data_IF_471966227211
#
_entry.id   IF_471966227211
#
_cell.length_a   1.000
_cell.length_b   1.000
_cell.length_c   1.000
_cell.angle_alpha   90.00
_cell.angle_beta   90.00
_cell.angle_gamma   90.00
#
_symmetry.space_group_name_H-M   'P 1'
#
loop_
_entity.id
_entity.type
_entity.pdbx_description
1 polymer ?
#
# COMPACT_ATOMS: atom_id res chain seq x y z
N UNK A 1 -20.55 16.28 3.30
CA UNK A 1 -19.29 15.82 2.93
C UNK A 1 -19.30 16.53 1.06
N UNK A 2 -18.76 17.06 0.84
CA UNK A 2 -18.18 17.52 -0.44
C UNK A 2 -18.75 17.11 -1.71
N UNK A 3 -19.45 17.61 -2.69
CA UNK A 3 -19.58 16.21 -3.99
C UNK A 3 -18.40 15.51 -4.20
N UNK A 4 -16.86 16.30 -4.66
CA UNK A 4 -15.84 15.66 -4.74
C UNK A 4 -15.57 14.69 -3.90
N UNK A 5 -15.13 15.02 -2.37
CA UNK A 5 -15.07 14.38 -1.57
C UNK A 5 -15.57 12.99 -1.50
N UNK A 6 -17.08 12.99 -1.70
CA UNK A 6 -18.22 11.81 -1.79
C UNK A 6 -17.44 10.57 -3.60
N UNK A 7 -16.95 11.62 -3.78
CA UNK A 7 -16.43 10.56 -5.71
C UNK A 7 -15.09 10.15 -5.37
N UNK A 8 -14.11 11.00 -4.74
CA UNK A 8 -13.02 9.87 -4.24
C UNK A 8 -12.88 9.05 -2.84
N UNK A 9 -13.74 8.99 -1.96
CA UNK A 9 -14.35 7.95 -1.03
C UNK A 9 -14.64 6.62 -2.26
N UNK A 10 -15.67 7.15 -3.02
CA UNK A 10 -16.55 5.86 -3.94
C UNK A 10 -14.90 5.70 -5.16
N UNK A 11 -14.63 5.91 -5.44
CA UNK A 11 -13.44 5.72 -5.99
C UNK A 11 -12.24 5.08 -5.12
N UNK A 12 -11.98 5.04 -4.17
CA UNK A 12 -11.37 4.34 -3.03
C UNK A 12 -11.50 2.99 -2.70
N UNK A 13 -13.07 2.97 -2.09
CA UNK A 13 -14.04 2.25 -2.06
C UNK A 13 -13.50 0.80 -3.58
N UNK A 14 -13.56 1.95 -4.77
CA UNK A 14 -14.49 0.86 -5.49
C UNK A 14 -12.55 -0.19 -5.66
N UNK A 15 -11.40 0.92 -6.14
CA UNK A 15 -10.03 0.35 -6.14
C UNK A 15 -9.91 -0.82 -4.83
N UNK A 16 -10.22 -1.23 -4.04
CA UNK A 16 -10.17 -1.69 -2.72
C UNK A 16 -10.83 -3.08 -2.79
N UNK A 17 -12.12 -2.96 -3.32
CA UNK A 17 -12.94 -4.52 -3.74
C UNK A 17 -12.33 -4.44 -4.88
N UNK A 18 -11.71 -3.93 -5.84
CA UNK A 18 -10.89 -4.30 -7.54
C UNK A 18 -9.58 -5.29 -6.75
N UNK A 19 -8.70 -4.33 -6.02
CA UNK A 19 -7.83 -4.97 -5.25
C UNK A 19 -8.07 -6.67 -4.69
N UNK A 20 -9.31 -6.53 -3.46
CA UNK A 20 -9.03 -8.04 -3.25
C UNK A 20 -9.89 -8.88 -4.02
N UNK A 21 -10.75 -8.79 -5.02
CA UNK A 21 -10.96 -9.66 -6.49
C UNK A 21 -9.81 -9.78 -6.87
N UNK A 22 -8.97 -9.26 -7.53
CA UNK A 22 -7.68 -9.22 -8.24
C UNK A 22 -6.86 -10.43 -7.35
N UNK A 23 -6.53 -9.58 -5.81
CA UNK A 23 -5.70 -11.29 -4.76
C UNK A 23 -6.53 -12.18 -4.92
N UNK A 24 -7.91 -12.47 -4.88
CA UNK A 24 -8.58 -13.45 -4.84
C UNK A 24 -8.48 -14.60 -6.05
N UNK A 25 -8.82 -13.80 -7.22
CA UNK A 25 -8.70 -14.95 -8.68
C UNK A 25 -7.07 -14.98 -8.97
N UNK A 26 -5.82 -13.99 -8.58
CA UNK A 26 -4.43 -14.61 -8.53
C UNK A 26 -4.56 -15.48 -7.67
N UNK A 27 -4.59 -15.60 -6.05
CA UNK A 27 -4.30 -16.76 -5.92
C UNK A 27 -4.78 -17.87 -6.04
N UNK A 28 -6.41 -18.31 -6.62
CA UNK A 28 -6.94 -18.93 -7.32
C UNK A 28 -6.60 -19.76 -8.61
N UNK A 29 -5.71 -18.61 -9.13
CA UNK A 29 -4.43 -19.01 -10.16
C UNK A 29 -5.57 -18.58 -11.69
N UNK A 30 -6.84 -17.67 -11.43
CA UNK A 30 -6.96 -17.56 -12.46
C UNK A 30 -6.46 -16.96 -13.95
N UNK A 31 -5.55 -16.30 -13.05
CA UNK A 31 -4.46 -15.44 -14.25
C UNK A 31 -2.90 -15.68 -13.46
N UNK A 32 -1.55 -15.70 -14.05
CA UNK A 32 -0.71 -15.65 -13.70
C UNK A 32 0.40 -14.67 -13.71
N UNK A 33 1.14 -13.87 -12.94
CA UNK A 33 1.97 -13.33 -12.77
C UNK A 33 3.70 -14.11 -12.48
N UNK A 34 3.52 -14.82 -12.53
CA UNK A 34 4.54 -15.84 -12.28
C UNK A 34 5.93 -16.67 -12.73
N UNK A 35 5.51 -15.63 -14.40
CA UNK A 35 6.70 -15.90 -15.63
C UNK A 35 7.90 -14.79 -14.83
N UNK A 36 9.36 -15.72 -15.41
CA UNK A 36 10.19 -14.54 -15.21
C UNK A 36 10.54 -13.42 -15.78
N UNK A 37 11.08 -12.48 -15.51
CA UNK A 37 11.73 -11.18 -16.17
C UNK A 37 13.38 -11.03 -15.58
N UNK A 38 14.03 -11.71 -16.27
CA UNK A 38 15.23 -11.38 -15.69
C UNK A 38 15.01 -12.24 -14.17
N UNK A 39 16.28 -12.01 -13.42
CA UNK A 39 16.26 -12.30 -11.86
C UNK A 39 14.98 -12.53 -11.23
N UNK A 40 14.01 -11.94 -11.27
CA UNK A 40 13.03 -11.83 -10.75
C UNK A 40 11.52 -11.79 -11.38
N UNK A 41 10.54 -12.90 -10.37
CA UNK A 41 9.27 -13.01 -11.13
C UNK A 41 8.51 -11.32 -11.98
N UNK A 42 7.77 -11.75 -12.49
CA UNK A 42 6.99 -10.12 -12.97
C UNK A 42 6.35 -9.53 -11.74
N UNK A 43 5.49 -10.21 -10.98
CA UNK A 43 5.30 -9.77 -10.01
C UNK A 43 5.92 -9.06 -8.86
N UNK A 44 7.26 -8.97 -8.73
CA UNK A 44 8.08 -8.55 -7.67
C UNK A 44 8.61 -7.27 -8.72
N UNK A 45 8.50 -7.35 -9.77
CA UNK A 45 9.09 -5.77 -10.22
C UNK A 45 7.23 -5.16 -10.35
N UNK A 46 6.31 -5.56 -10.20
CA UNK A 46 5.12 -4.40 -9.83
C UNK A 46 5.40 -4.47 -8.28
N UNK A 47 5.65 -4.97 -7.24
CA UNK A 47 5.78 -4.74 -6.04
C UNK A 47 6.73 -3.53 -5.84
N UNK A 48 8.02 -3.51 -6.54
CA UNK A 48 9.17 -2.99 -6.19
C UNK A 48 8.33 -1.66 -6.90
N UNK A 49 7.41 -1.20 -8.15
CA UNK A 49 7.10 -0.64 -8.99
C UNK A 49 6.43 0.89 -7.73
N UNK A 50 5.36 -0.26 -7.13
CA UNK A 50 4.69 -0.12 -5.99
C UNK A 50 5.28 0.59 -4.51
N UNK A 51 6.20 -0.03 -4.62
CA UNK A 51 6.97 0.13 -2.87
C UNK A 51 7.48 1.06 -3.62
N UNK A 52 8.62 1.46 -4.60
CA UNK A 52 9.23 3.07 -4.55
C UNK A 52 8.26 4.20 -4.68
N UNK A 53 7.27 3.66 -5.25
CA UNK A 53 6.07 4.91 -5.32
C UNK A 53 6.15 5.99 -3.97
N UNK A 54 5.61 4.85 -3.09
CA UNK A 54 5.38 4.74 -1.91
C UNK A 54 6.39 5.53 -0.89
N UNK A 55 7.84 5.02 -1.29
CA UNK A 55 9.15 4.92 -0.46
C UNK A 55 9.29 6.49 -0.93
N UNK A 56 8.77 7.15 -1.83
CA UNK A 56 9.41 8.28 -2.76
C UNK A 56 8.45 9.13 -2.51
N UNK A 57 7.15 9.11 -2.61
CA UNK A 57 5.87 9.88 -3.13
C UNK A 57 5.70 10.74 -1.60
N UNK A 58 5.47 9.81 -0.34
CA UNK A 58 5.15 9.94 0.84
C UNK A 58 6.12 10.96 1.58
N UNK A 59 7.32 11.12 1.37
CA UNK A 59 8.56 12.39 1.89
C UNK A 59 8.51 13.21 1.05
N UNK A 60 7.82 13.21 -0.56
CA UNK A 60 7.96 14.68 -1.50
C UNK A 60 7.05 15.19 -1.07
N UNK A 61 5.58 14.55 -0.75
CA UNK A 61 4.06 15.56 -0.63
C UNK A 61 4.65 15.55 0.79
N UNK A 62 5.00 15.37 2.05
CA UNK A 62 5.52 15.82 3.42
C UNK A 62 5.81 17.07 3.47
N UNK A 63 7.06 17.11 2.17
CA UNK A 63 7.64 18.33 2.12
C UNK A 63 7.41 19.44 1.45
N UNK A 64 6.50 19.06 0.40
CA UNK A 64 5.98 19.89 -0.41
C UNK A 64 4.49 20.75 0.04
N UNK A 65 4.31 19.93 0.71
CA UNK A 65 2.87 20.11 1.37
C UNK A 65 3.48 21.77 2.73
N UNK A 66 4.65 21.48 2.91
CA UNK A 66 5.10 23.07 3.40
C UNK A 66 5.36 23.89 2.56
N UNK A 67 5.97 23.56 1.71
CA UNK A 67 6.81 24.78 0.86
C UNK A 67 5.64 25.46 0.00
N UNK A 68 4.17 24.11 -0.46
CA UNK A 68 3.44 24.98 -1.65
C UNK A 68 2.16 24.46 -0.97
N UNK A 69 1.24 25.16 0.09
CA UNK A 69 0.21 25.02 0.63
C UNK A 69 -1.00 25.11 -0.35
N UNK A 70 -0.83 25.97 -2.02
CA UNK A 70 -1.75 26.34 -2.71
C UNK A 70 -2.21 24.74 -3.38
N UNK A 71 -0.93 23.71 -3.44
CA UNK A 71 -1.47 22.83 -4.77
C UNK A 71 -1.60 21.97 -3.68
N UNK A 72 -1.26 21.82 -2.23
CA UNK A 72 -1.68 20.40 -1.37
C UNK A 72 -2.96 19.99 -1.12
N UNK A 73 -3.90 20.66 -1.73
CA UNK A 73 -5.69 19.43 -2.05
C UNK A 73 -5.04 18.65 -2.98
N UNK A 74 -4.55 19.06 -4.44
CA UNK A 74 -4.53 17.89 -5.66
C UNK A 74 -3.15 17.12 -5.46
N UNK A 75 -2.11 17.27 -4.36
CA UNK A 75 -1.02 16.61 -4.22
C UNK A 75 -1.51 15.77 -3.36
N UNK A 76 -2.69 15.88 -2.32
CA UNK A 76 -3.48 15.29 -1.26
C UNK A 76 -4.19 14.05 -2.19
N UNK A 77 -4.73 14.29 -3.69
CA UNK A 77 -5.65 13.26 -4.53
C UNK A 77 -4.83 12.49 -5.17
N UNK A 78 -3.69 13.07 -5.34
CA UNK A 78 -2.31 11.81 -6.73
C UNK A 78 -2.18 11.03 -5.35
N UNK A 79 -1.92 11.82 -3.83
CA UNK A 79 -1.17 10.80 -3.19
C UNK A 79 -2.15 9.41 -2.93
N UNK A 80 -3.48 9.92 -2.74
CA UNK A 80 -4.57 9.22 -2.36
C UNK A 80 -4.88 7.47 -3.12
N UNK A 81 -4.90 8.58 -4.44
CA UNK A 81 -5.22 7.63 -5.35
C UNK A 81 -4.17 6.72 -6.09
N UNK A 82 -3.02 7.01 -6.26
CA UNK A 82 -1.67 6.35 -6.10
C UNK A 82 -1.12 5.17 -5.19
N UNK A 83 -1.53 5.83 -3.75
CA UNK A 83 -1.01 4.97 -3.30
C UNK A 83 -2.15 3.62 -3.12
N UNK A 84 -3.50 3.71 -3.45
CA UNK A 84 -4.02 2.62 -3.66
C UNK A 84 -3.88 1.84 -4.90
N UNK A 85 -3.24 2.14 -5.62
CA UNK A 85 -2.80 1.71 -6.70
C UNK A 85 -2.24 0.90 -6.72
N UNK A 86 -0.19 1.07 -5.74
CA UNK A 86 0.76 0.80 -5.05
C UNK A 86 0.47 -0.16 -4.04
N UNK A 87 -0.78 0.03 -3.36
CA UNK A 87 -1.47 -1.13 -2.56
C UNK A 87 -1.69 -2.40 -3.28
N UNK A 88 -2.37 -2.08 -4.25
CA UNK A 88 -2.92 -3.21 -5.07
C UNK A 88 -1.77 -3.82 -5.87
N UNK A 89 -0.98 -3.31 -6.11
CA UNK A 89 0.42 -4.17 -7.08
C UNK A 89 0.95 -5.13 -5.97
N UNK A 90 1.11 -4.43 -4.21
CA UNK A 90 1.82 -5.26 -3.07
C UNK A 90 0.70 -5.68 -2.81
N UNK A 91 -0.65 -5.90 -2.70
CA UNK A 91 -1.58 -6.58 -2.43
C UNK A 91 -1.69 -8.04 -3.35
N UNK A 92 -1.35 -8.10 -4.61
CA UNK A 92 -1.09 -9.23 -5.42
C UNK A 92 0.29 -9.71 -5.74
N UNK A 93 1.58 -9.31 -5.00
CA UNK A 93 2.64 -9.67 -4.46
C UNK A 93 2.30 -10.69 -3.35
N UNK A 94 1.65 -10.30 -2.46
CA UNK A 94 1.63 -10.94 -1.22
C UNK A 94 0.67 -12.24 -1.44
N UNK A 95 -0.85 -12.15 -2.49
CA UNK A 95 -1.53 -13.07 -3.20
C UNK A 95 -0.77 -14.10 -3.54
N UNK A 96 0.29 -13.69 -4.47
CA UNK A 96 1.29 -14.67 -5.18
C UNK A 96 2.41 -15.16 -4.37
N UNK A 97 2.65 -14.66 -3.38
CA UNK A 97 3.25 -15.46 -2.20
C UNK A 97 3.17 -16.29 -1.25
N UNK A 98 1.37 -15.93 -0.96
CA UNK A 98 0.40 -17.28 -0.18
C UNK A 98 0.23 -18.25 -1.39
N UNK A 99 -0.04 -17.93 -2.31
CA UNK A 99 -0.44 -19.09 -3.15
C UNK A 99 0.88 -20.03 -3.76
N UNK A 100 1.91 -19.62 -2.84
CA UNK A 100 3.14 -20.79 -3.29
C UNK A 100 2.95 -22.06 -2.82
N UNK A 101 3.26 -23.13 -3.49
CA UNK A 101 3.23 -24.79 -2.81
C UNK A 101 4.03 -24.76 -1.67
N UNK A 102 3.70 -25.53 -0.64
CA UNK A 102 3.63 -25.96 0.79
C UNK A 102 5.32 -25.77 0.28
N UNK A 103 5.69 -26.84 -0.67
CA UNK A 103 7.37 -27.44 -1.02
C UNK A 103 8.19 -26.33 -0.91
N UNK A 104 7.55 -24.43 -1.26
CA UNK A 104 8.90 -23.25 -1.60
C UNK A 104 7.54 -22.46 -0.95
N UNK A 105 7.32 -22.72 -0.01
CA UNK A 105 6.21 -21.67 1.06
C UNK A 105 6.81 -20.36 1.55
N UNK A 106 6.85 -19.36 1.43
CA UNK A 106 7.95 -18.28 1.83
C UNK A 106 7.65 -18.09 3.56
N UNK A 107 8.68 -17.58 3.75
CA UNK A 107 9.00 -17.12 5.18
C UNK A 107 7.87 -15.80 5.37
N UNK A 108 6.66 -15.58 5.95
CA UNK A 108 6.29 -14.17 5.87
C UNK A 108 6.64 -13.60 6.66
N UNK A 109 7.50 -13.96 7.60
CA UNK A 109 7.96 -12.61 9.06
C UNK A 109 7.51 -11.32 8.71
N UNK A 110 8.67 -10.58 8.07
CA UNK A 110 8.72 -9.11 7.60
C UNK A 110 7.79 -9.00 6.26
N UNK A 111 7.36 -9.17 5.56
CA UNK A 111 5.99 -9.64 4.66
C UNK A 111 5.02 -9.00 5.19
N UNK A 112 4.58 -10.20 5.58
CA UNK A 112 3.38 -10.06 6.28
C UNK A 112 3.24 -8.76 7.18
N UNK A 113 4.28 -8.39 8.43
CA UNK A 113 4.42 -7.53 8.72
C UNK A 113 3.65 -6.02 8.26
N UNK A 114 4.36 -5.68 7.32
CA UNK A 114 5.00 -5.11 6.28
C UNK A 114 3.56 -4.84 5.58
N UNK A 115 2.62 -5.79 4.98
CA UNK A 115 1.64 -5.97 4.27
C UNK A 115 0.32 -5.32 5.73
N UNK A 116 0.31 -6.13 6.77
CA UNK A 116 -0.04 -5.30 7.72
C UNK A 116 -0.66 -4.19 7.81
N UNK A 117 0.65 -3.39 8.16
CA UNK A 117 1.25 -2.02 8.17
C UNK A 117 0.44 -1.04 7.40
N UNK A 118 0.50 -1.70 6.09
CA UNK A 118 0.34 -1.22 4.81
C UNK A 118 -1.24 -1.07 4.16
N UNK A 119 -2.17 -2.12 5.09
CA UNK A 119 -3.52 -2.60 4.97
C UNK A 119 -4.36 -1.20 6.00
N UNK A 120 -3.35 -1.13 7.27
CA UNK A 120 -3.65 -0.33 8.05
C UNK A 120 -3.55 1.10 7.75
N UNK A 121 -2.66 1.55 7.14
CA UNK A 121 -2.05 2.74 6.60
C UNK A 121 -2.85 3.28 5.56
N UNK A 122 -3.91 2.56 4.33
CA UNK A 122 -4.95 2.55 3.69
C UNK A 122 -6.31 2.51 4.24
N UNK A 123 -6.76 1.75 5.25
CA UNK A 123 -7.97 2.49 6.39
C UNK A 123 -7.86 3.67 7.55
N UNK A 124 -6.39 3.96 7.71
CA UNK A 124 -6.63 4.94 8.35
C UNK A 124 -6.11 6.42 8.02
N UNK A 125 -6.05 5.95 6.32
CA UNK A 125 -5.88 6.96 5.37
C UNK A 125 -7.39 7.55 5.21
N UNK A 126 -8.29 6.57 4.84
CA UNK A 126 -9.60 6.50 4.30
C UNK A 126 -10.36 7.39 5.65
N UNK A 127 -10.15 6.53 6.68
CA UNK A 127 -10.69 7.25 8.23
C UNK A 127 -10.77 8.77 8.35
N UNK A 128 -9.23 9.30 7.81
CA UNK A 128 -8.95 10.33 7.79
C UNK A 128 -10.00 11.07 6.74
N UNK A 129 -10.11 10.71 5.77
CA UNK A 129 -10.84 11.61 4.81
C UNK A 129 -12.54 11.80 5.17
N UNK A 130 -12.43 10.56 5.48
CA UNK A 130 -14.02 10.57 6.48
C UNK A 130 -14.60 11.89 7.37
N UNK A 131 -13.34 12.03 7.76
CA UNK A 131 -13.44 12.83 8.92
C UNK A 131 -14.34 12.34 10.06
N UNK A 132 -13.99 11.34 10.56
CA UNK A 132 -14.63 10.59 11.78
C UNK A 132 -14.13 11.08 12.92
N UNK A 133 -14.90 12.26 13.25
CA UNK A 133 -15.20 12.81 14.72
C UNK A 133 -15.99 12.19 15.60
N UNK A 134 -16.79 10.79 15.00
CA UNK A 134 -18.00 10.38 15.80
C UNK A 134 -17.33 9.10 16.38
N UNK A 135 -15.81 8.42 16.15
CA UNK A 135 -15.54 6.63 16.21
C UNK A 135 -13.74 6.99 16.96
N UNK A 136 -13.15 7.65 16.47
CA UNK A 136 -11.86 7.59 16.82
C UNK A 136 -11.37 9.49 16.44
N UNK A 137 -10.55 10.09 17.52
CA UNK A 137 -9.75 11.24 17.92
C UNK A 137 -8.75 11.43 16.02
N UNK A 138 -9.15 12.86 15.30
CA UNK A 138 -8.58 13.25 14.33
C UNK A 138 -7.13 13.18 14.53
N UNK A 139 -6.75 13.53 16.54
CA UNK A 139 -5.34 13.06 16.21
C UNK A 139 -4.53 11.99 16.47
N UNK A 140 -5.60 10.80 17.06
CA UNK A 140 -4.92 9.54 17.17
C UNK A 140 -4.81 8.85 15.55
N UNK A 141 -6.03 8.96 14.78
CA UNK A 141 -5.71 8.55 13.38
C UNK A 141 -4.72 9.29 12.41
N UNK A 142 -4.02 10.60 13.09
CA UNK A 142 -3.14 11.19 12.26
C UNK A 142 -2.10 10.58 13.03
N UNK A 143 -1.92 10.25 13.88
CA UNK A 143 -0.51 9.87 14.50
C UNK A 143 -0.61 8.33 14.26
N UNK A 144 -1.74 7.71 14.17
CA UNK A 144 -1.38 6.13 13.72
C UNK A 144 -0.94 6.47 12.24
N UNK A 145 -1.54 7.26 11.43
CA UNK A 145 -1.43 7.07 9.70
C UNK A 145 0.44 7.28 9.92
N UNK A 146 0.59 8.37 10.19
CA UNK A 146 2.02 9.05 10.03
C UNK A 146 3.10 7.98 10.71
N UNK A 147 2.81 7.33 11.90
CA UNK A 147 3.41 6.53 12.41
C UNK A 147 3.74 5.37 11.88
N UNK A 148 2.36 4.33 10.76
CA UNK A 148 2.21 3.44 9.93
C UNK A 148 3.41 3.29 9.09
N UNK A 149 3.52 5.01 8.51
CA UNK A 149 4.39 4.99 7.91
C UNK A 149 6.10 4.96 8.09
N UNK A 150 5.93 5.22 9.07
CA UNK A 150 7.52 5.29 9.89
C UNK A 150 7.78 3.52 10.07
N UNK A 151 7.19 2.36 10.04
CA UNK A 151 6.66 1.26 10.48
C UNK A 151 7.24 0.38 8.89
N UNK A 152 6.11 1.55 7.72
CA UNK A 152 6.52 1.09 6.83
C UNK A 152 8.03 0.99 6.29
N UNK A 153 8.74 2.31 6.26
CA UNK A 153 10.13 2.42 6.04
C UNK A 153 10.65 1.46 6.69
N UNK A 154 10.80 1.14 7.89
CA UNK A 154 11.80 0.14 8.73
C UNK A 154 11.69 -0.88 8.14
N UNK A 155 10.39 -1.69 8.14
CA UNK A 155 10.26 -3.07 7.86
C UNK A 155 10.85 -2.99 6.35
N UNK A 156 9.96 -2.43 5.45
CA UNK A 156 10.47 -2.73 4.26
C UNK A 156 12.01 -2.73 3.61
N UNK A 157 12.82 -1.92 4.55
CA UNK A 157 14.50 -2.25 4.77
C UNK A 157 14.89 -3.31 5.13
N UNK A 158 14.29 -3.71 6.41
CA UNK A 158 14.36 -5.47 6.62
C UNK A 158 13.86 -6.63 5.78
N UNK A 159 12.62 -6.15 5.51
CA UNK A 159 12.01 -7.34 4.15
C UNK A 159 12.87 -7.25 2.91
N UNK A 160 13.68 -6.25 2.48
CA UNK A 160 14.22 -6.30 1.44
C UNK A 160 15.63 -6.96 2.06
N UNK A 161 16.44 -6.64 2.64
CA UNK A 161 17.54 -7.19 3.59
C UNK A 161 17.55 -8.90 3.38
N UNK A 162 16.98 -9.29 4.00
CA UNK A 162 16.45 -9.94 4.37
C UNK A 162 15.55 -11.04 2.83
N UNK A 163 15.22 -10.82 2.10
CA UNK A 163 14.68 -10.88 0.48
C UNK A 163 15.89 -11.55 0.16
N UNK A 164 17.09 -10.48 0.55
CA UNK A 164 18.82 -10.69 -0.25
C UNK A 164 19.19 -11.76 0.05
N UNK A 165 19.18 -12.02 1.29
CA UNK A 165 20.16 -12.92 2.37
C UNK A 165 21.01 -12.07 2.95
N UNK A 166 21.34 -10.84 3.47
CA UNK A 166 22.32 -10.13 4.09
C UNK A 166 21.83 -10.35 4.91
N UNK A 167 20.73 -10.27 5.97
CA UNK A 167 20.36 -10.67 7.28
C UNK A 167 19.52 -11.79 7.28
#
# INVERSE_FOLDING_TARGET
MAKQQRTELLLSIIIIIITAILMFAYYNRWFSLAYTVGPFRAIHYLAFAGTLYIAFSVPIIAYLKRRRPQKYQTLTRIHMFMNLVAFLLISLHFAGQLGRPADFYPELGTGLALYIAMVLQVFTGLAFRLNQKRFVKPITTRFLHVGLALVFYIVIVTHILHGLGII
#
